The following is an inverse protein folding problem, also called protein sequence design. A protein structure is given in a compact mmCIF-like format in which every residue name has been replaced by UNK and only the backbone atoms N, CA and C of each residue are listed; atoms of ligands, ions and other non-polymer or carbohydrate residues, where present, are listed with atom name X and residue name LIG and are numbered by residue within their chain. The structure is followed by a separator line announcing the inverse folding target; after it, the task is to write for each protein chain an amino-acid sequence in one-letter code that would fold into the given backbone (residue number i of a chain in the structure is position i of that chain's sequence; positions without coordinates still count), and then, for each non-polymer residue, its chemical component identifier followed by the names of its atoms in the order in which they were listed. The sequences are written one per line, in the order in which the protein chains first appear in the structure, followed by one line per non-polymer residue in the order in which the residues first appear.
data_IF_325623863251
#
_entry.id   IF_325623863251
#
_cell.length_a   1.000
_cell.length_b   1.000
_cell.length_c   1.000
_cell.angle_alpha   90.00
_cell.angle_beta   90.00
_cell.angle_gamma   90.00
#
_symmetry.space_group_name_H-M   'P 1'
#
loop_
_entity.id
_entity.type
_entity.pdbx_description
1 polymer ?
#
# COMPACT_ATOMS: atom_id res chain seq x y z
N UNK A 1 4.54 -15.77 2.86
CA UNK A 1 5.74 -16.10 3.76
C UNK A 1 5.10 -17.16 4.90
N UNK A 2 3.80 -16.97 4.93
CA UNK A 2 3.13 -18.38 5.86
C UNK A 2 2.61 -19.39 5.53
N UNK A 3 2.72 -19.34 4.19
CA UNK A 3 1.99 -20.34 2.90
C UNK A 3 2.16 -21.87 3.90
N UNK A 4 3.35 -22.15 4.65
CA UNK A 4 3.75 -23.50 5.16
C UNK A 4 2.86 -24.18 7.00
N UNK A 5 2.97 -22.26 7.31
CA UNK A 5 1.91 -22.69 8.25
C UNK A 5 0.49 -22.39 8.23
N UNK A 6 0.42 -22.55 6.65
CA UNK A 6 -1.68 -21.58 6.16
C UNK A 6 -1.51 -22.61 5.19
N UNK A 7 -1.31 -23.54 4.08
CA UNK A 7 -1.36 -24.16 3.38
C UNK A 7 -2.32 -24.03 2.77
N UNK A 8 -3.74 -23.68 3.00
CA UNK A 8 -4.75 -24.34 2.62
C UNK A 8 -5.20 -22.33 3.26
N UNK A 9 -6.15 -21.95 2.21
CA UNK A 9 -7.03 -20.74 3.19
C UNK A 9 -7.99 -21.40 3.98
N UNK A 10 -7.19 -21.86 5.20
CA UNK A 10 -8.33 -22.53 6.04
C UNK A 10 -8.79 -21.39 6.90
N UNK A 11 -10.19 -22.21 7.52
CA UNK A 11 -10.90 -21.15 8.44
C UNK A 11 -10.00 -20.22 9.74
N UNK A 12 -8.59 -20.93 9.49
CA UNK A 12 -7.70 -20.55 11.02
C UNK A 12 -6.82 -19.31 10.58
N UNK A 13 -6.74 -18.60 8.82
CA UNK A 13 -6.03 -17.70 8.73
C UNK A 13 -6.02 -16.59 9.48
N UNK A 14 -4.79 -15.49 10.19
CA UNK A 14 -5.08 -14.53 10.56
C UNK A 14 -5.93 -13.39 10.03
N UNK A 15 -5.67 -13.13 8.47
CA UNK A 15 -6.40 -12.12 8.06
C UNK A 15 -8.20 -12.91 8.20
N UNK A 16 -8.90 -13.85 8.56
CA UNK A 16 -10.09 -13.74 8.76
C UNK A 16 -10.87 -13.40 9.49
N UNK A 17 -9.94 -13.15 10.99
CA UNK A 17 -10.03 -12.64 12.38
C UNK A 17 -9.41 -10.92 12.55
N UNK A 18 -8.64 -11.09 11.69
CA UNK A 18 -7.16 -9.74 12.02
C UNK A 18 -8.02 -8.80 11.41
N UNK A 19 -7.59 -7.68 11.21
CA UNK A 19 -7.27 -6.55 10.21
C UNK A 19 -5.87 -6.54 9.19
N UNK A 20 -5.48 -6.72 8.21
CA UNK A 20 -4.24 -6.36 7.87
C UNK A 20 -3.29 -5.11 8.45
N UNK A 21 -3.92 -4.22 8.81
CA UNK A 21 -2.93 -3.21 9.64
C UNK A 21 -2.49 -3.67 10.87
N UNK A 22 -3.14 -4.41 11.58
CA UNK A 22 -2.57 -5.35 13.24
C UNK A 22 -1.59 -6.44 12.67
N UNK A 23 -1.65 -7.43 11.68
CA UNK A 23 -1.02 -8.09 11.10
C UNK A 23 -0.05 -7.28 10.41
N UNK A 24 0.26 -6.43 10.17
CA UNK A 24 1.54 -5.92 9.49
C UNK A 24 2.05 -4.60 10.34
N UNK A 25 2.78 -4.38 11.04
CA UNK A 25 2.90 -2.95 12.14
C UNK A 25 3.46 -2.08 11.17
N UNK A 26 2.87 -0.76 11.37
CA UNK A 26 3.51 0.18 10.42
C UNK A 26 4.71 0.89 11.71
N UNK A 27 5.61 1.50 11.01
CA UNK A 27 7.28 1.58 11.26
C UNK A 27 6.33 2.83 12.06
N UNK A 28 5.78 3.95 11.44
CA UNK A 28 5.20 5.72 11.80
C UNK A 28 4.31 5.37 13.24
N UNK A 29 3.30 4.44 13.19
CA UNK A 29 2.41 4.18 13.83
C UNK A 29 2.41 3.29 15.30
N UNK A 30 3.57 2.59 15.05
CA UNK A 30 2.96 1.11 16.19
C UNK A 30 4.74 1.15 16.69
N UNK A 31 5.46 1.22 16.44
CA UNK A 31 6.84 1.16 16.47
C UNK A 31 7.58 2.64 17.27
N UNK A 32 7.62 3.46 16.65
CA UNK A 32 8.43 4.76 17.22
C UNK A 32 7.66 5.75 17.24
N UNK A 33 6.53 5.64 18.41
CA UNK A 33 5.67 6.35 18.61
C UNK A 33 6.06 7.30 19.86
N UNK A 34 6.58 6.63 20.76
CA UNK A 34 7.34 6.76 22.02
C UNK A 34 8.67 7.89 21.95
N UNK A 35 9.12 7.91 20.78
CA UNK A 35 11.09 8.01 20.38
C UNK A 35 11.78 7.26 20.92
N UNK A 36 11.90 6.28 21.59
CA UNK A 36 12.55 4.77 21.79
C UNK A 36 12.54 4.25 20.61
N UNK A 37 13.52 3.93 20.46
CA UNK A 37 14.34 2.48 19.77
C UNK A 37 13.45 1.50 20.39
N UNK A 38 12.31 0.36 19.03
CA UNK A 38 11.81 -0.11 19.25
C UNK A 38 12.81 -1.67 19.44
N UNK A 39 11.95 -2.71 20.69
CA UNK A 39 12.62 -3.79 20.40
C UNK A 39 12.70 -4.51 19.95
N UNK A 40 13.09 -5.07 18.70
CA UNK A 40 13.01 -5.96 17.49
C UNK A 40 13.19 -7.35 17.91
N UNK A 41 13.69 -7.63 18.82
CA UNK A 41 13.70 -8.73 19.54
C UNK A 41 12.50 -9.74 19.76
N UNK A 42 11.27 -9.20 20.11
CA UNK A 42 10.23 -9.71 20.05
C UNK A 42 9.35 -10.17 19.25
N UNK A 43 9.79 -9.91 17.72
CA UNK A 43 9.48 -10.00 16.42
C UNK A 43 10.00 -11.54 15.79
N UNK A 44 8.99 -12.12 15.37
CA UNK A 44 9.53 -13.42 14.72
C UNK A 44 10.63 -13.19 13.65
N UNK A 45 11.31 -13.80 13.28
CA UNK A 45 11.77 -13.84 11.89
C UNK A 45 11.48 -14.57 11.20
N UNK A 46 11.05 -14.68 9.74
CA UNK A 46 11.07 -13.09 9.27
C UNK A 46 10.26 -11.71 9.59
N UNK A 47 10.71 -10.93 9.68
CA UNK A 47 10.10 -9.63 9.56
C UNK A 47 9.11 -8.87 9.24
N UNK A 48 8.52 -8.67 8.82
CA UNK A 48 7.65 -7.59 8.10
C UNK A 48 6.81 -6.54 8.76
N UNK A 49 6.88 -5.30 8.05
CA UNK A 49 6.66 -4.13 8.55
C UNK A 49 5.94 -3.29 7.21
N UNK A 50 5.25 -2.42 7.82
CA UNK A 50 4.42 -1.60 6.83
C UNK A 50 4.82 -0.07 6.96
N UNK A 51 4.97 0.86 6.25
CA UNK A 51 5.26 2.43 6.17
C UNK A 51 4.93 3.11 4.98
N UNK A 52 4.34 4.46 5.39
CA UNK A 52 4.15 5.62 4.18
C UNK A 52 5.73 5.97 3.85
N UNK A 53 6.41 6.31 4.80
CA UNK A 53 7.64 7.30 4.75
C UNK A 53 8.26 7.19 3.42
N UNK A 54 8.55 7.95 2.89
CA UNK A 54 9.27 8.93 1.58
C UNK A 54 10.99 7.64 1.70
N UNK A 55 11.20 7.19 0.70
CA UNK A 55 12.62 6.22 0.94
C UNK A 55 13.78 7.04 1.58
N UNK A 56 14.01 8.47 1.87
CA UNK A 56 14.77 9.10 2.10
C UNK A 56 14.87 8.89 4.01
N UNK A 57 13.49 9.25 4.13
CA UNK A 57 13.21 9.13 5.76
C UNK A 57 13.47 7.68 5.92
N UNK A 58 13.77 6.60 5.75
CA UNK A 58 13.47 5.32 6.15
C UNK A 58 14.91 5.32 6.99
N UNK A 59 15.15 4.96 7.93
CA UNK A 59 15.97 4.63 9.12
C UNK A 59 16.65 3.94 8.87
N UNK A 60 18.25 4.48 8.98
CA UNK A 60 19.46 4.30 8.39
C UNK A 60 19.47 2.52 8.76
N UNK A 61 19.03 1.89 9.57
CA UNK A 61 18.93 0.65 10.46
C UNK A 61 18.49 -0.20 8.77
N UNK A 62 17.20 0.27 8.02
CA UNK A 62 16.88 0.07 7.38
C UNK A 62 17.11 0.29 5.90
N UNK A 63 17.90 1.20 5.50
CA UNK A 63 18.88 1.57 4.33
C UNK A 63 20.00 0.79 4.26
N UNK A 64 20.24 0.67 5.08
CA UNK A 64 22.18 -0.30 5.48
C UNK A 64 21.78 -2.05 5.72
N UNK A 65 20.86 -2.35 5.86
CA UNK A 65 20.45 -3.56 5.77
C UNK A 65 20.23 -4.67 4.61
N UNK A 66 20.08 -5.57 4.74
CA UNK A 66 19.67 -6.43 3.78
C UNK A 66 18.36 -6.88 3.70
N UNK A 67 17.31 -5.86 4.19
CA UNK A 67 16.08 -5.77 3.99
C UNK A 67 15.51 -5.79 2.95
N UNK A 68 14.61 -6.22 2.65
CA UNK A 68 13.53 -6.48 1.11
C UNK A 68 12.70 -5.17 1.36
N UNK A 69 12.51 -4.10 0.22
CA UNK A 69 11.61 -3.18 -0.11
C UNK A 69 10.77 -3.24 -1.38
N UNK A 70 9.24 -3.67 -0.75
CA UNK A 70 8.18 -3.80 -1.74
C UNK A 70 7.36 -2.62 -1.97
N UNK A 71 7.83 -1.47 -2.86
CA UNK A 71 6.97 -0.28 -3.13
C UNK A 71 5.83 -0.43 -3.95
N UNK A 72 4.69 -0.24 -3.42
CA UNK A 72 2.98 0.23 -4.14
C UNK A 72 2.60 0.97 -4.20
N UNK A 73 2.77 1.32 -5.56
CA UNK A 73 2.49 2.60 -6.75
C UNK A 73 1.08 3.05 -7.09
N UNK A 74 0.28 3.81 -7.35
CA UNK A 74 -1.18 3.78 -7.58
C UNK A 74 -0.70 4.70 -8.59
N UNK A 75 -1.61 5.30 -9.28
CA UNK A 75 -1.75 6.49 -10.44
C UNK A 75 -2.15 7.20 -9.64
N UNK A 76 -1.48 8.49 -9.83
CA UNK A 76 -1.78 10.12 -9.24
C UNK A 76 -3.30 10.21 -9.13
N UNK A 77 -3.89 10.19 -10.05
CA UNK A 77 -5.21 10.30 -9.82
C UNK A 77 -6.30 9.95 -9.35
N UNK A 78 -6.02 8.67 -8.82
CA UNK A 78 -6.66 7.49 -8.30
C UNK A 78 -6.62 7.61 -6.72
N UNK A 79 -4.68 8.18 -7.05
CA UNK A 79 -4.28 8.04 -5.14
C UNK A 79 -4.82 9.50 -4.71
N UNK A 80 -4.93 10.80 -5.21
CA UNK A 80 -5.61 11.59 -4.37
C UNK A 80 -6.93 11.55 -4.53
N UNK A 81 -7.97 11.06 -5.21
CA UNK A 81 -9.30 10.86 -4.80
C UNK A 81 -10.12 9.50 -4.11
N UNK A 82 -8.60 8.83 -3.59
CA UNK A 82 -8.80 7.95 -2.59
C UNK A 82 -8.08 8.61 -1.25
N UNK A 83 -6.99 9.39 -1.18
CA UNK A 83 -6.33 10.16 -0.01
C UNK A 83 -7.66 11.38 0.63
N UNK A 84 -8.37 12.18 -0.20
CA UNK A 84 -9.15 12.48 -0.22
C UNK A 84 -10.46 12.49 0.63
N UNK A 85 -11.28 11.04 0.01
CA UNK A 85 -11.99 10.10 0.72
C UNK A 85 -11.63 10.06 1.67
N UNK A 86 -10.15 9.12 2.27
CA UNK A 86 -10.29 8.79 3.31
C UNK A 86 -9.47 9.98 4.60
N UNK A 87 -9.14 10.66 3.94
CA UNK A 87 -9.19 12.10 4.91
C UNK A 87 -10.09 12.45 5.51
N UNK A 88 -11.00 12.88 4.44
CA UNK A 88 -12.60 13.12 5.43
C UNK A 88 -13.68 12.35 5.85
N UNK A 89 -13.04 10.42 5.20
CA UNK A 89 -13.52 9.88 6.61
C UNK A 89 -12.97 9.93 8.06
N UNK A 90 -11.86 10.31 7.88
CA UNK A 90 -11.11 10.20 9.80
C UNK A 90 -11.36 11.62 10.54
N UNK A 91 -12.10 12.75 9.32
CA UNK A 91 -12.72 14.25 10.11
C UNK A 91 -13.64 13.44 11.33
N UNK A 92 -14.18 14.76 12.40
CA UNK A 92 -15.02 14.30 13.44
C UNK A 92 -16.02 15.44 12.14
N UNK A 93 -17.37 15.20 12.74
CA UNK A 93 -18.47 15.44 12.25
C UNK A 93 -18.64 17.32 12.49
N UNK A 94 -17.89 17.66 13.56
CA UNK A 94 -17.70 19.26 13.67
C UNK A 94 -16.72 20.02 12.68
N UNK A 95 -15.74 19.47 12.47
CA UNK A 95 -14.90 19.86 11.20
C UNK A 95 -15.24 19.89 9.92
N UNK A 96 -16.57 19.39 9.24
CA UNK A 96 -16.84 19.38 8.23
C UNK A 96 -15.98 18.14 7.00
N UNK A 97 -16.52 19.04 6.06
CA UNK A 97 -15.69 17.79 4.95
C UNK A 97 -14.51 18.91 4.41
N UNK A 98 -12.89 18.43 3.60
CA UNK A 98 -12.45 19.19 3.13
C UNK A 98 -13.07 19.03 1.63
N UNK A 99 -12.78 20.41 1.13
CA UNK A 99 -13.25 20.91 0.05
C UNK A 99 -12.03 19.93 -1.33
N UNK A 100 -12.68 19.60 -2.31
CA UNK A 100 -12.08 18.63 -3.09
C UNK A 100 -10.61 19.74 -4.27
N UNK A 101 -11.47 20.83 -4.61
CA UNK A 101 -10.55 22.07 -5.11
C UNK A 101 -9.30 22.18 -4.35
N UNK A 102 -9.73 22.55 -2.88
CA UNK A 102 -8.54 22.87 -1.74
C UNK A 102 -7.34 22.20 -1.76
N UNK A 103 -8.02 20.86 -1.86
CA UNK A 103 -7.11 19.55 -1.42
C UNK A 103 -6.45 19.54 -2.61
N UNK A 104 -6.87 19.31 -3.78
CA UNK A 104 -6.56 19.29 -5.27
C UNK A 104 -5.06 20.07 -4.92
N UNK A 105 -5.50 21.62 -5.01
CA UNK A 105 -4.35 22.51 -5.18
C UNK A 105 -3.57 22.50 -4.52
N UNK A 106 -3.34 22.09 -3.02
CA UNK A 106 -2.37 21.36 -2.26
C UNK A 106 -1.41 20.25 -2.43
N UNK A 107 -2.50 19.60 -2.97
CA UNK A 107 -1.82 17.62 -3.92
C UNK A 107 -0.93 18.32 -4.35
N UNK A 108 -1.15 18.99 -5.85
CA UNK A 108 -0.49 19.60 -7.11
C UNK A 108 0.75 20.30 -6.35
N UNK A 109 0.36 21.06 -5.39
CA UNK A 109 2.09 21.72 -5.31
C UNK A 109 2.88 21.33 -4.03
N UNK A 110 2.68 19.44 -3.52
CA UNK A 110 3.02 19.17 -2.77
C UNK A 110 2.71 18.34 -1.69
N UNK A 111 1.73 19.23 -1.02
CA UNK A 111 1.46 18.97 0.34
C UNK A 111 0.32 18.33 0.67
N UNK A 112 0.36 17.40 1.22
CA UNK A 112 -0.03 15.91 1.21
C UNK A 112 0.23 15.05 2.27
N UNK A 113 -0.33 14.05 3.02
CA UNK A 113 0.09 13.42 3.43
C UNK A 113 1.53 12.16 2.59
N UNK A 114 2.21 12.27 3.76
CA UNK A 114 3.59 11.85 2.87
C UNK A 114 3.91 12.19 1.83
N UNK A 115 3.68 13.30 1.02
CA UNK A 115 3.96 14.00 0.04
C UNK A 115 5.13 14.59 0.19
N UNK A 116 5.81 15.12 -0.73
CA UNK A 116 5.49 15.50 -1.95
C UNK A 116 5.27 14.18 -3.21
N UNK A 117 4.06 13.39 -3.83
CA UNK A 117 3.88 12.29 -3.89
C UNK A 117 4.52 11.85 -5.31
N UNK A 118 5.45 13.03 -6.59
CA UNK A 118 5.50 12.83 -7.15
C UNK A 118 7.55 12.15 -6.97
N UNK A 119 7.62 13.09 -5.67
CA UNK A 119 9.31 12.73 -5.25
C UNK A 119 9.24 11.85 -4.55
N UNK A 120 7.97 11.50 -3.63
CA UNK A 120 8.40 10.13 -3.18
C UNK A 120 7.98 9.06 -3.78
N UNK A 121 7.63 8.86 -4.87
CA UNK A 121 7.02 7.75 -6.00
C UNK A 121 8.94 7.52 -6.50
N UNK A 122 8.78 8.42 -7.14
CA UNK A 122 10.04 8.52 -7.87
C UNK A 122 11.66 8.50 -7.08
N UNK A 123 11.87 8.39 -5.73
CA UNK A 123 12.82 8.27 -4.83
C UNK A 123 12.47 6.74 -5.09
N UNK A 124 11.87 6.29 -4.70
CA UNK A 124 11.56 4.52 -4.54
C UNK A 124 11.70 3.87 -6.10
N UNK A 125 11.69 4.89 -7.08
CA UNK A 125 11.32 3.99 -8.73
C UNK A 125 12.78 4.26 -8.91
N UNK A 126 13.81 5.06 -8.70
CA UNK A 126 14.94 5.05 -9.09
C UNK A 126 15.93 3.87 -8.32
N UNK A 127 15.43 3.92 -7.15
CA UNK A 127 16.10 2.67 -6.11
C UNK A 127 16.07 1.10 -6.59
N UNK A 128 14.62 1.26 -7.19
CA UNK A 128 14.24 -0.28 -7.84
C UNK A 128 14.96 -0.57 -9.24
N UNK A 129 15.11 0.63 -9.66
CA UNK A 129 16.22 0.65 -10.99
C UNK A 129 17.92 0.49 -10.82
N UNK A 130 18.23 1.08 -9.38
CA UNK A 130 19.76 0.79 -9.11
C UNK A 130 19.68 -0.49 -8.54
N UNK A 131 19.46 -1.04 -7.16
CA UNK A 131 19.07 -2.29 -6.53
C UNK A 131 17.69 -3.00 -6.82
N UNK A 132 17.45 -3.73 -8.06
CA UNK A 132 16.72 -4.60 -8.13
C UNK A 132 16.29 -5.71 -6.95
N UNK A 133 17.17 -6.35 -7.06
CA UNK A 133 17.43 -7.24 -5.48
C UNK A 133 16.87 -7.13 -4.25
N UNK A 134 16.39 -5.37 -3.97
CA UNK A 134 16.56 -5.08 -2.88
C UNK A 134 15.16 -4.11 -2.73
N UNK A 135 14.67 -3.69 -4.09
CA UNK A 135 13.53 -2.77 -3.58
C UNK A 135 12.72 -3.37 -4.92
N UNK A 136 11.77 -3.99 -4.73
CA UNK A 136 10.64 -4.24 -5.64
C UNK A 136 9.94 -2.85 -5.99
N UNK A 137 10.01 -2.29 -7.21
CA UNK A 137 8.58 -2.11 -7.56
C UNK A 137 7.11 -2.28 -8.13
N UNK A 138 6.19 -2.23 -7.05
CA UNK A 138 4.83 -2.45 -7.98
C UNK A 138 3.83 -1.73 -8.25
N UNK A 139 2.95 -2.13 -9.47
CA UNK A 139 2.18 -0.29 -9.66
C UNK A 139 1.08 -1.47 -9.06
N UNK A 140 -0.28 -0.79 -8.37
CA UNK A 140 -1.39 -1.10 -8.12
C UNK A 140 -2.62 -1.26 -9.76
N UNK A 141 -2.64 -0.68 -10.64
CA UNK A 141 -3.38 -0.99 -12.26
C UNK A 141 -2.64 -2.57 -12.48
N UNK A 142 -1.53 -2.43 -12.55
CA UNK A 142 -0.78 -4.14 -12.79
C UNK A 142 -0.98 -5.53 -11.79
N UNK A 143 -1.13 -4.96 -10.70
CA UNK A 143 -1.72 -5.65 -9.32
C UNK A 143 -3.42 -6.30 -10.28
N UNK A 144 -3.66 -5.10 -9.99
CA UNK A 144 -5.42 -5.43 -10.83
C UNK A 144 -5.67 -6.12 -11.54
N UNK A 145 -5.00 -5.73 -13.11
CA UNK A 145 -5.25 -6.43 -14.09
C UNK A 145 -4.37 -8.24 -14.37
N UNK A 146 -3.02 -8.10 -13.78
CA UNK A 146 -2.22 -9.38 -13.74
C UNK A 146 -2.17 -9.98 -12.54
N UNK A 147 -3.17 -10.06 -11.56
CA UNK A 147 -3.16 -10.44 -9.81
C UNK A 147 -1.90 -11.62 -9.88
N UNK A 148 -2.25 -12.66 -10.65
CA UNK A 148 -1.27 -13.73 -10.21
C UNK A 148 0.33 -13.59 -10.70
N UNK A 149 0.27 -12.85 -12.40
CA UNK A 149 1.87 -12.80 -12.29
C UNK A 149 2.71 -11.68 -10.95
N UNK A 150 1.68 -10.51 -10.69
CA UNK A 150 2.21 -10.36 -9.88
C UNK A 150 2.60 -10.62 -8.44
N UNK A 151 1.51 -11.23 -7.92
CA UNK A 151 2.17 -12.51 -6.53
C UNK A 151 2.94 -12.87 -6.57
N UNK A 152 3.27 -14.12 -8.18
CA UNK A 152 4.49 -15.07 -8.24
C UNK A 152 5.67 -13.85 -8.85
N UNK A 153 5.96 -12.78 -8.77
CA UNK A 153 6.75 -12.18 -9.12
C UNK A 153 7.62 -11.81 -7.50
N UNK A 154 6.19 -11.14 -6.87
CA UNK A 154 6.48 -10.70 -4.82
C UNK A 154 7.27 -11.98 -4.03
N UNK A 155 6.59 -13.15 -4.70
CA UNK A 155 6.72 -14.33 -4.04
C UNK A 155 8.93 -14.67 -3.89
N UNK A 156 8.84 -14.49 -5.84
CA UNK A 156 10.70 -14.80 -5.98
C UNK A 156 11.19 -13.67 -5.51
N UNK A 157 10.68 -12.02 -5.59
CA UNK A 157 11.29 -11.46 -4.98
C UNK A 157 11.54 -11.89 -3.56
N UNK A 158 10.63 -11.78 -2.50
CA UNK A 158 11.02 -12.57 -1.39
C UNK A 158 11.47 -13.47 -1.00
N UNK A 159 12.09 -14.25 -2.12
CA UNK A 159 12.77 -15.67 -1.61
C UNK A 159 12.18 -16.41 -1.42
N UNK A 160 10.54 -16.83 -1.75
CA UNK A 160 9.80 -17.53 -1.57
C UNK A 160 8.63 -17.70 -2.67
N UNK A 161 9.68 -18.39 -4.10
CA UNK A 161 8.80 -18.41 -5.29
C UNK A 161 7.87 -20.12 -4.75
N UNK A 162 6.85 -19.82 -5.61
CA UNK A 162 5.58 -21.08 -5.36
C UNK A 162 6.37 -22.50 -5.84
N UNK A 163 6.17 -23.50 -5.46
CA UNK A 163 6.58 -24.30 -6.25
C UNK A 163 5.68 -25.24 -7.08
N UNK A 164 5.95 -26.00 -7.97
CA UNK A 164 4.77 -26.66 -9.24
C UNK A 164 3.88 -27.20 -8.19
N UNK A 165 4.29 -27.73 -7.06
CA UNK A 165 3.09 -28.29 -6.82
C UNK A 165 2.40 -27.58 -5.72
N UNK A 166 2.90 -26.53 -5.14
CA UNK A 166 1.88 -25.06 -4.62
C UNK A 166 1.23 -24.94 -5.74
N UNK A 167 1.61 -24.53 -6.87
CA UNK A 167 0.98 -23.82 -8.19
C UNK A 167 -0.51 -24.49 -8.50
N UNK A 168 0.12 -26.40 -8.75
CA UNK A 168 -1.03 -27.47 -8.80
C UNK A 168 -2.33 -27.36 -8.24
N UNK A 169 -1.81 -27.30 -7.01
CA UNK A 169 -2.41 -27.62 -5.76
C UNK A 169 -3.79 -25.76 -5.56
N UNK A 170 -3.56 -24.68 -6.71
CA UNK A 170 -4.17 -23.34 -6.34
C UNK A 170 -3.84 -22.48 -5.14
N UNK A 171 -2.63 -23.44 -4.91
CA UNK A 171 -1.86 -21.76 -3.61
C UNK A 171 -2.07 -20.53 -4.16
N UNK A 172 -2.08 -20.35 -5.29
CA UNK A 172 -1.57 -18.87 -5.69
C UNK A 172 -2.97 -18.12 -5.50
N UNK A 173 -3.97 -19.23 -6.86
CA UNK A 173 -5.63 -18.53 -6.40
C UNK A 173 -6.36 -18.78 -5.05
N UNK A 174 -6.11 -19.54 -4.48
CA UNK A 174 -6.40 -19.32 -3.18
C UNK A 174 -5.77 -18.00 -2.18
N UNK A 175 -4.57 -17.57 -2.23
CA UNK A 175 -3.84 -16.39 -1.87
C UNK A 175 -4.59 -15.26 -2.36
N UNK A 176 -4.89 -15.32 -3.78
CA UNK A 176 -5.70 -14.29 -4.17
C UNK A 176 -7.13 -13.84 -3.73
N UNK A 177 -7.83 -14.91 -3.85
CA UNK A 177 -9.25 -15.09 -3.15
C UNK A 177 -9.03 -14.61 -1.56
N UNK A 178 -8.32 -15.12 -0.34
CA UNK A 178 -8.11 -14.82 0.43
C UNK A 178 -8.25 -13.03 0.65
N UNK A 179 -6.73 -12.51 -0.09
CA UNK A 179 -6.98 -10.80 0.00
C UNK A 179 -7.05 -10.22 -1.07
N UNK A 180 -8.40 -10.76 -1.34
CA UNK A 180 -9.01 -9.80 -2.56
C UNK A 180 -9.90 -8.72 -1.31
N UNK A 181 -9.97 -7.81 -1.91
CA UNK A 181 -11.26 -6.96 -2.07
C UNK A 181 -12.68 -7.02 -1.12
N UNK A 182 -13.54 -7.91 -2.10
CA UNK A 182 -14.87 -8.42 -1.67
C UNK A 182 -14.25 -9.42 -0.50
N UNK A 183 -13.48 -10.07 -0.71
CA UNK A 183 -13.22 -11.37 0.41
C UNK A 183 -13.56 -10.37 1.92
N UNK A 184 -11.93 -9.39 1.89
CA UNK A 184 -11.71 -8.68 3.25
C UNK A 184 -12.19 -7.91 3.82
N UNK A 185 -13.06 -6.89 2.22
CA UNK A 185 -13.90 -5.77 2.99
C UNK A 185 -15.46 -6.26 3.64
N UNK A 186 -15.87 -8.10 3.33
CA UNK A 186 -17.08 -8.77 3.83
C UNK A 186 -16.68 -9.20 5.37
N UNK A 187 -15.62 -9.96 5.62
CA UNK A 187 -15.36 -10.55 7.10
C UNK A 187 -15.91 -9.08 8.30
N UNK A 188 -16.21 -9.36 9.09
CA UNK A 188 -16.73 -9.01 10.23
C UNK A 188 -15.54 -8.27 10.81
N UNK A 189 -14.85 -8.52 11.05
CA UNK A 189 -13.83 -7.76 11.94
C UNK A 189 -13.31 -6.82 10.88
N UNK A 190 -14.01 -6.63 9.40
CA UNK A 190 -13.37 -5.34 9.05
C UNK A 190 -14.21 -4.53 8.61
N UNK A 191 -15.85 -4.68 9.02
CA UNK A 191 -16.59 -4.28 8.96
C UNK A 191 -17.34 -3.39 10.50
N UNK A 192 -16.55 -3.77 11.64
CA UNK A 192 -17.42 -3.38 12.66
C UNK A 192 -15.88 -3.28 13.37
N UNK A 193 -14.39 -3.44 13.53
CA UNK A 193 -13.62 -3.29 14.48
C UNK A 193 -12.70 -1.91 13.53
N UNK A 194 -12.02 -1.21 14.97
CA UNK A 194 -11.35 -0.05 14.73
C UNK A 194 -10.25 -0.12 15.36
N UNK A 195 -9.25 0.49 14.93
CA UNK A 195 -7.73 0.95 15.61
C UNK A 195 -7.47 1.16 17.01
N UNK A 196 -6.24 1.11 17.75
CA UNK A 196 -6.22 1.93 18.81
C UNK A 196 -6.14 3.05 18.63
N UNK A 197 -5.84 3.60 17.75
CA UNK A 197 -5.96 5.12 17.54
C UNK A 197 -7.30 5.67 17.01
N UNK A 198 -8.72 4.71 17.28
CA UNK A 198 -10.16 5.02 16.79
C UNK A 198 -10.53 4.53 15.71
N UNK A 199 -9.20 5.00 14.22
CA UNK A 199 -10.16 4.94 12.96
C UNK A 199 -10.62 3.31 12.70
N UNK A 200 -12.06 3.19 12.11
CA UNK A 200 -12.75 1.98 11.74
C UNK A 200 -12.22 1.61 10.62
N UNK A 201 -11.78 0.43 10.77
CA UNK A 201 -11.51 -0.83 9.93
C UNK A 201 -11.88 -0.62 8.13
N UNK A 202 -13.37 -0.45 8.38
CA UNK A 202 -14.14 0.13 7.02
C UNK A 202 -13.53 1.32 6.35
N UNK A 203 -13.12 2.29 6.73
CA UNK A 203 -12.65 3.25 5.62
C UNK A 203 -11.25 2.70 5.16
N UNK A 204 -10.64 1.91 5.14
CA UNK A 204 -9.80 1.38 4.33
C UNK A 204 -10.51 0.58 3.19
N UNK A 205 -11.47 0.47 3.07
CA UNK A 205 -12.29 -0.31 2.36
C UNK A 205 -13.32 0.62 1.61
N UNK A 206 -12.89 0.91 0.93
CA UNK A 206 -13.26 2.08 -0.25
C UNK A 206 -14.48 1.35 -1.44
N UNK A 207 -13.68 1.15 -2.07
CA UNK A 207 -13.84 1.06 -3.73
C UNK A 207 -12.82 -0.24 -4.52
N UNK A 208 -11.51 -0.20 -3.83
CA UNK A 208 -10.76 -1.31 -4.15
C UNK A 208 -10.53 -1.39 -5.92
N UNK A 209 -11.12 0.00 -6.86
CA UNK A 209 -10.81 -0.35 -8.12
C UNK A 209 -9.57 0.86 -9.17
N UNK A 210 -9.66 0.47 -10.28
CA UNK A 210 -8.69 1.51 -11.12
C UNK A 210 -9.54 2.22 -11.64
N UNK A 211 -9.48 3.68 -11.96
CA UNK A 211 -10.09 4.90 -12.48
C UNK A 211 -11.09 5.29 -12.09
N UNK A 212 -11.49 5.23 -10.90
CA UNK A 212 -11.93 6.26 -10.28
C UNK A 212 -12.31 7.50 -10.20
N UNK A 213 -10.78 8.30 -10.45
CA UNK A 213 -10.88 9.58 -10.55
C UNK A 213 -11.85 10.34 -11.32
N UNK A 214 -11.78 9.34 -12.42
CA UNK A 214 -12.97 10.08 -13.65
C UNK A 214 -14.44 10.52 -13.31
N UNK A 215 -15.17 10.18 -11.80
CA UNK A 215 -16.14 9.90 -11.67
C UNK A 215 -15.85 11.33 -10.74
N UNK A 216 -15.03 11.78 -10.06
CA UNK A 216 -14.93 13.01 -9.33
C UNK A 216 -13.79 14.12 -9.98
N UNK A 217 -13.12 14.09 -10.78
CA UNK A 217 -11.84 15.02 -11.12
C UNK A 217 -12.70 15.84 -12.69
N UNK A 218 -12.67 16.79 -12.53
CA UNK A 218 -13.09 17.43 -13.90
C UNK A 218 -11.61 16.93 -14.88
N UNK A 219 -12.28 17.63 -16.26
CA UNK A 219 -10.88 17.05 -17.48
C UNK A 219 -9.98 17.76 -17.26
N UNK A 220 -10.01 19.32 -16.32
CA UNK A 220 -9.17 20.16 -16.46
C UNK A 220 -7.83 20.07 -15.13
N UNK A 221 -8.41 19.31 -13.65
CA UNK A 221 -7.94 18.52 -12.84
C UNK A 221 -7.08 17.73 -13.73
N UNK A 222 -7.92 16.07 -14.48
CA UNK A 222 -7.04 15.51 -14.80
C UNK A 222 -6.26 15.61 -15.88
N UNK A 223 -6.13 16.52 -16.52
CA UNK A 223 -4.84 16.99 -17.42
C UNK A 223 -4.10 18.08 -16.38
N UNK A 224 -4.84 18.64 -15.53
CA UNK A 224 -3.53 19.18 -14.74
C UNK A 224 -2.05 17.88 -14.12
N UNK A 225 -2.77 17.17 -13.57
CA UNK A 225 -2.46 15.80 -12.55
C UNK A 225 -1.32 15.20 -14.05
N UNK A 226 -1.86 14.46 -15.00
CA UNK A 226 -1.39 14.19 -16.30
C UNK A 226 0.35 14.97 -16.89
N UNK A 227 -0.34 16.53 -17.05
CA UNK A 227 1.10 17.30 -17.43
C UNK A 227 1.99 17.47 -15.98
N UNK A 228 2.00 17.43 -14.94
CA UNK A 228 3.00 17.71 -13.53
C UNK A 228 3.61 15.77 -13.59
N UNK A 229 2.68 15.14 -13.68
CA UNK A 229 3.10 13.23 -13.84
C UNK A 229 4.35 13.20 -15.16
N UNK A 230 4.02 13.88 -16.16
CA UNK A 230 4.85 14.08 -16.92
C UNK A 230 6.18 14.76 -17.30
N UNK A 231 5.89 15.83 -16.26
CA UNK A 231 7.10 16.97 -16.39
C UNK A 231 7.94 16.31 -15.36
N UNK A 232 7.19 15.18 -14.18
CA UNK A 232 7.98 14.74 -13.38
C UNK A 232 9.11 13.68 -13.41
N UNK A 233 8.39 12.57 -14.14
CA UNK A 233 8.43 11.12 -14.31
C UNK A 233 8.94 10.76 -15.51
N UNK A 234 8.54 11.82 -16.64
CA UNK A 234 8.91 11.15 -18.19
C UNK A 234 10.59 10.90 -18.32
N UNK A 235 11.40 11.55 -17.64
CA UNK A 235 12.92 11.79 -17.83
C UNK A 235 13.52 10.17 -17.24
N UNK A 236 12.55 9.62 -16.05
CA UNK A 236 12.98 8.10 -15.42
C UNK A 236 12.42 6.84 -16.01
N UNK A 237 11.44 7.38 -17.29
CA UNK A 237 10.88 6.02 -18.05
C UNK A 237 9.48 5.37 -17.09
N UNK A 238 9.07 6.04 -16.12
CA UNK A 238 8.24 6.17 -15.35
C UNK A 238 6.67 6.43 -15.98
N UNK A 239 6.06 5.54 -16.36
CA UNK A 239 4.57 5.86 -16.72
C UNK A 239 3.48 5.26 -15.86
N UNK A 240 1.87 6.16 -15.90
CA UNK A 240 1.19 5.76 -15.63
C UNK A 240 -0.61 5.30 -16.35
#
# INVERSE_FOLDING_TARGET
MNRVQYPNTDNNHPLLSENPHILVPFLEYGLYIDSQVPNFTTFTSPRLFATHLPLVSLPESATNSSCKLVYLCRNPKDTFVSLWHFTNKLRTKDMGSNSLEVTFDKFIRGVSLYGPFWDHVLGYWKESLENPERVLFLKYEEMKEQPKLQLMKLAQFLGCPFSNEEETRGAVDGIQKLCSFENLSNLDVNKTGKLASGEEYKAFFRRGEVGDAKNHLTPQMIQKLDQITEQKLHGYGLKF
#
